data_IF_520513517625
#
_entry.id   IF_520513517625
#
_cell.length_a   1.000
_cell.length_b   1.000
_cell.length_c   1.000
_cell.angle_alpha   90.00
_cell.angle_beta   90.00
_cell.angle_gamma   90.00
#
_symmetry.space_group_name_H-M   'P 1'
#
loop_
_entity.id
_entity.type
_entity.pdbx_description
1 polymer ?
#
# COMPACT_ATOMS: atom_id res chain seq x y z
N UNK A 1 -31.68 -21.76 -33.68
CA UNK A 1 -31.70 -20.80 -32.47
C UNK A 1 -29.89 -21.14 -31.25
N UNK A 2 -29.53 -19.97 -31.26
CA UNK A 2 -28.78 -18.87 -31.98
C UNK A 2 -27.16 -18.70 -31.74
N UNK A 3 -25.97 -18.52 -32.63
CA UNK A 3 -25.52 -18.57 -32.79
C UNK A 3 -24.67 -18.35 -31.74
N UNK A 4 -23.69 -18.80 -30.48
CA UNK A 4 -22.90 -18.25 -29.96
C UNK A 4 -22.26 -16.91 -30.37
N UNK A 5 -22.32 -16.20 -29.61
CA UNK A 5 -21.37 -14.57 -29.57
C UNK A 5 -20.52 -14.70 -28.69
N UNK A 6 -19.47 -15.68 -29.48
CA UNK A 6 -17.99 -15.33 -28.39
C UNK A 6 -17.46 -14.13 -28.79
N UNK A 7 -17.69 -13.29 -28.33
CA UNK A 7 -17.07 -11.74 -27.87
C UNK A 7 -15.74 -12.03 -27.12
N UNK A 8 -14.80 -11.96 -27.86
CA UNK A 8 -13.05 -12.15 -27.22
C UNK A 8 -13.15 -10.95 -26.37
N UNK A 9 -13.12 -11.47 -25.27
CA UNK A 9 -12.87 -10.46 -24.20
C UNK A 9 -12.10 -9.19 -24.76
N UNK A 10 -11.59 -8.07 -24.16
CA UNK A 10 -10.65 -7.22 -24.64
C UNK A 10 -9.52 -7.51 -24.26
N UNK A 11 -8.40 -7.56 -25.19
CA UNK A 11 -7.26 -7.83 -25.09
C UNK A 11 -6.42 -6.92 -23.68
N UNK A 12 -6.38 -7.82 -22.80
CA UNK A 12 -5.44 -6.81 -21.61
C UNK A 12 -4.61 -5.94 -22.41
N UNK A 13 -4.37 -5.40 -21.56
CA UNK A 13 -3.08 -3.79 -22.31
C UNK A 13 -1.73 -4.30 -21.32
N UNK A 14 -0.98 -4.06 -22.28
CA UNK A 14 0.34 -4.42 -21.66
C UNK A 14 0.54 -3.73 -20.37
N UNK A 15 1.50 -4.59 -19.63
CA UNK A 15 1.86 -4.00 -18.26
C UNK A 15 3.11 -3.10 -18.52
N UNK A 16 2.68 -2.31 -17.91
CA UNK A 16 3.55 -0.62 -17.79
C UNK A 16 4.87 -0.78 -17.30
N UNK A 17 5.84 -0.89 -17.46
CA UNK A 17 7.11 -1.26 -16.24
C UNK A 17 6.90 0.09 -15.64
N UNK A 18 7.75 -0.58 -14.32
CA UNK A 18 7.87 0.37 -13.29
C UNK A 18 9.14 0.67 -13.74
N UNK A 19 9.44 2.15 -13.22
CA UNK A 19 10.84 2.79 -13.37
C UNK A 19 11.21 2.49 -11.83
N UNK A 20 12.90 1.48 -12.28
CA UNK A 20 13.76 0.73 -10.66
C UNK A 20 13.67 2.58 -9.94
N UNK A 21 13.61 2.75 -8.74
CA UNK A 21 14.64 3.49 -8.10
C UNK A 21 16.16 3.89 -8.01
N UNK A 22 16.63 4.42 -8.04
CA UNK A 22 18.01 4.48 -7.72
C UNK A 22 18.60 5.02 -6.54
N UNK A 23 17.88 5.13 -5.68
CA UNK A 23 18.33 5.64 -4.15
C UNK A 23 16.98 5.18 -3.37
N UNK A 24 17.71 4.99 -1.85
CA UNK A 24 16.80 4.79 -0.74
C UNK A 24 15.31 5.63 -0.81
N UNK A 25 13.97 5.42 -0.48
CA UNK A 25 13.49 6.15 -0.25
C UNK A 25 12.72 6.79 -1.64
N UNK A 26 13.43 7.24 -2.62
CA UNK A 26 12.92 7.71 -3.62
C UNK A 26 11.40 7.66 -4.29
N UNK A 27 11.07 5.78 -4.15
CA UNK A 27 10.08 5.69 -4.56
C UNK A 27 9.40 4.55 -3.52
N UNK A 28 8.22 4.79 -3.05
CA UNK A 28 7.45 4.90 -1.70
C UNK A 28 6.07 4.25 -1.99
N UNK A 29 5.97 2.24 -2.02
CA UNK A 29 4.73 1.77 -2.35
C UNK A 29 3.96 2.11 -0.51
N UNK A 30 2.55 2.16 -0.35
CA UNK A 30 1.67 1.96 0.35
C UNK A 30 0.73 1.42 0.56
N UNK A 31 0.12 0.69 1.72
CA UNK A 31 -0.78 -0.06 1.43
C UNK A 31 -1.56 0.05 2.83
N UNK A 32 -2.77 -0.45 2.94
CA UNK A 32 -3.62 -0.62 4.44
C UNK A 32 -3.83 -2.06 4.18
N UNK A 33 -3.52 -3.06 5.34
CA UNK A 33 -4.05 -4.46 5.88
C UNK A 33 -5.22 -3.92 7.12
N UNK A 34 -6.46 -4.24 6.97
CA UNK A 34 -7.51 -3.46 7.70
C UNK A 34 -8.31 -4.94 8.12
N UNK A 35 -8.85 -5.05 9.11
CA UNK A 35 -10.04 -6.01 9.46
C UNK A 35 -9.06 -6.81 10.48
N UNK A 36 -8.01 -6.32 10.82
CA UNK A 36 -7.16 -7.17 11.84
C UNK A 36 -7.93 -7.13 13.59
N UNK A 37 -7.95 -8.49 14.02
CA UNK A 37 -8.14 -8.55 15.19
C UNK A 37 -7.54 -7.65 16.28
N UNK A 38 -7.88 -7.00 17.14
CA UNK A 38 -7.56 -5.69 17.65
C UNK A 38 -6.64 -6.08 18.44
N UNK A 39 -5.45 -5.54 19.01
CA UNK A 39 -4.25 -6.28 19.48
C UNK A 39 -3.43 -5.31 19.80
N UNK A 40 -2.48 -5.38 20.90
CA UNK A 40 -1.48 -4.34 21.71
C UNK A 40 -2.74 -3.46 22.83
N UNK A 41 -1.69 -2.81 23.39
CA UNK A 41 -2.07 -1.50 24.37
C UNK A 41 -3.10 -0.57 23.93
N UNK A 42 -2.96 -0.22 22.45
CA UNK A 42 -3.61 0.81 22.12
C UNK A 42 -4.59 0.05 21.01
N UNK A 43 -4.94 -0.70 21.55
CA UNK A 43 -6.01 -2.29 20.46
C UNK A 43 -6.54 -1.80 18.78
N UNK A 44 -5.11 -1.41 18.56
CA UNK A 44 -5.11 -1.77 16.53
C UNK A 44 -6.05 -2.47 15.94
N UNK A 45 -6.56 -2.18 15.19
CA UNK A 45 -7.04 -3.25 13.96
C UNK A 45 -6.63 -2.92 12.86
N UNK A 46 -5.78 -2.16 12.39
CA UNK A 46 -5.26 -2.47 10.99
C UNK A 46 -3.82 -1.77 11.32
N UNK A 47 -3.22 -1.99 9.90
CA UNK A 47 -1.75 -1.68 9.94
C UNK A 47 -1.31 -0.87 8.43
N UNK A 48 -0.57 0.45 8.50
CA UNK A 48 -0.38 0.88 7.57
C UNK A 48 1.41 0.29 6.89
N UNK A 49 1.49 -0.49 5.57
CA UNK A 49 2.15 -0.80 5.30
C UNK A 49 3.49 -0.12 4.39
N UNK A 50 4.25 0.11 4.59
CA UNK A 50 5.27 1.03 3.57
C UNK A 50 6.73 0.33 3.35
N UNK A 51 6.36 0.50 1.71
CA UNK A 51 7.77 -0.33 1.39
C UNK A 51 8.74 0.76 0.83
N UNK A 52 10.25 0.82 1.07
CA UNK A 52 10.91 1.43 -0.43
C UNK A 52 11.16 0.41 -1.10
N UNK A 53 11.15 0.80 -2.40
CA UNK A 53 11.28 0.24 -3.57
C UNK A 53 12.67 -0.07 -4.29
N UNK A 54 13.80 0.83 -3.39
CA UNK A 54 14.83 0.57 -3.42
C UNK A 54 15.16 -0.93 -2.79
N UNK A 55 15.33 -0.69 -1.31
CA UNK A 55 16.03 -1.28 -0.60
C UNK A 55 14.96 -2.53 -0.31
N UNK A 56 13.90 -2.62 -0.72
CA UNK A 56 12.62 -3.86 -0.48
C UNK A 56 12.60 -3.89 1.01
N UNK A 57 12.89 -2.66 1.68
CA UNK A 57 12.48 -2.71 3.61
C UNK A 57 11.36 -2.40 3.50
N UNK A 58 10.45 -3.00 4.48
CA UNK A 58 9.14 -2.38 4.63
C UNK A 58 8.83 -2.29 6.27
N UNK A 59 7.90 -1.11 6.48
CA UNK A 59 8.15 -0.74 7.62
C UNK A 59 6.17 -1.05 8.10
N UNK A 60 5.94 -1.69 8.91
CA UNK A 60 4.46 -1.88 9.68
C UNK A 60 4.33 -1.39 10.57
N UNK A 61 3.11 -0.29 10.53
CA UNK A 61 3.16 1.24 11.33
C UNK A 61 1.39 0.88 11.84
N UNK A 62 1.25 0.20 12.92
CA UNK A 62 0.14 0.07 13.46
C UNK A 62 -0.71 1.36 13.47
N UNK A 63 -2.17 1.13 13.19
CA UNK A 63 -3.20 2.26 13.02
C UNK A 63 -4.67 1.69 13.15
N UNK A 64 -4.97 2.31 13.35
CA UNK A 64 -6.83 2.15 13.20
C UNK A 64 -7.34 2.72 11.29
N UNK A 65 -8.43 1.88 11.34
CA UNK A 65 -9.38 1.38 10.42
C UNK A 65 -9.53 3.15 9.84
N UNK A 66 -10.39 3.40 11.09
CA UNK A 66 -10.96 4.91 11.24
C UNK A 66 -10.03 5.74 10.98
N UNK A 67 -9.22 5.87 11.09
CA UNK A 67 -7.60 6.75 11.11
C UNK A 67 -7.74 7.78 9.78
N UNK A 68 -8.43 9.65 10.39
CA UNK A 68 -8.36 10.50 8.72
C UNK A 68 -6.97 10.57 8.35
N UNK A 69 -7.56 11.40 7.29
CA UNK A 69 -6.17 11.29 6.37
C UNK A 69 -5.12 12.50 7.15
N UNK A 70 -5.51 12.98 7.84
CA UNK A 70 -4.71 14.22 9.17
C UNK A 70 -3.71 12.85 9.82
N UNK A 71 -4.57 11.97 10.83
CA UNK A 71 -3.85 10.90 11.38
C UNK A 71 -2.74 10.11 10.58
N UNK A 72 -3.08 9.06 9.66
CA UNK A 72 -2.43 8.93 8.26
C UNK A 72 -1.43 9.71 8.20
N UNK A 73 -1.36 10.67 8.03
CA UNK A 73 -0.32 11.88 7.34
C UNK A 73 0.52 12.01 8.82
N UNK A 74 0.39 12.63 9.70
CA UNK A 74 1.41 12.21 10.63
C UNK A 74 2.03 10.81 11.23
N UNK A 75 1.34 10.43 10.98
CA UNK A 75 1.92 8.46 11.30
C UNK A 75 2.97 8.48 10.13
N UNK A 76 2.96 8.75 8.69
CA UNK A 76 3.42 8.66 8.22
C UNK A 76 5.48 9.67 8.13
N UNK A 77 4.74 11.07 8.34
CA UNK A 77 5.48 11.83 8.60
C UNK A 77 6.66 11.54 9.82
N UNK A 78 6.23 11.12 10.87
CA UNK A 78 6.77 11.00 12.07
C UNK A 78 7.91 9.73 11.83
N UNK A 79 6.97 8.80 11.02
CA UNK A 79 7.73 7.43 11.00
C UNK A 79 8.72 7.23 9.83
N UNK A 80 8.63 7.48 8.78
CA UNK A 80 9.11 7.49 7.67
C UNK A 80 9.85 8.64 7.08
N UNK A 81 8.91 10.02 7.16
CA UNK A 81 9.86 11.01 6.77
C UNK A 81 11.11 11.31 7.63
N UNK A 82 11.02 10.77 8.81
CA UNK A 82 11.85 11.27 9.89
C UNK A 82 13.02 10.28 9.64
N UNK A 83 13.29 9.50 8.60
CA UNK A 83 14.28 8.41 8.43
C UNK A 83 14.78 8.18 6.90
N UNK A 84 13.90 9.01 6.10
CA UNK A 84 13.85 9.44 4.49
C UNK A 84 15.59 10.31 4.45
#
# INVERSE_FOLDING_TARGET
MPEANRKHGKRYGLLQHIEQPKHPWETINRDWVTGLVRGGKDNFNSCLIIVDSYSRIVRFLPCQKEDTAIDTALLFWNNIISIC
#
